data_IF_214392131084
#
_entry.id   IF_214392131084
#
_cell.length_a   1.000
_cell.length_b   1.000
_cell.length_c   1.000
_cell.angle_alpha   90.00
_cell.angle_beta   90.00
_cell.angle_gamma   90.00
#
_symmetry.space_group_name_H-M   'P 1'
#
loop_
_entity.id
_entity.type
_entity.pdbx_description
1 polymer ?
#
# COMPACT_ATOMS: atom_id res chain seq x y z
N UNK A 1 0.88 17.50 32.93
CA UNK A 1 0.58 18.17 31.28
C UNK A 1 -0.32 16.81 30.87
N UNK A 2 -1.45 17.37 30.05
CA UNK A 2 -2.76 16.36 29.81
C UNK A 2 -2.41 15.48 28.15
N UNK A 3 -2.03 14.31 29.09
CA UNK A 3 -2.22 13.37 27.54
C UNK A 3 -3.37 13.72 26.90
N UNK A 4 -4.18 13.47 26.98
CA UNK A 4 -5.91 13.51 26.40
C UNK A 4 -5.39 14.38 25.34
N UNK A 5 -5.16 15.20 25.49
CA UNK A 5 -5.85 16.32 24.08
C UNK A 5 -4.87 15.79 22.73
N UNK A 6 -3.82 15.16 22.98
CA UNK A 6 -2.37 14.70 22.44
C UNK A 6 -3.28 13.30 21.55
N UNK A 7 -3.22 12.42 22.23
CA UNK A 7 -4.23 11.00 22.04
C UNK A 7 -5.36 11.28 21.08
N UNK A 8 -6.51 11.91 21.69
CA UNK A 8 -7.42 12.34 21.16
C UNK A 8 -6.74 12.70 19.63
N UNK A 9 -5.83 14.01 19.02
CA UNK A 9 -5.99 14.21 17.97
C UNK A 9 -4.95 13.12 17.07
N UNK A 10 -4.14 12.56 17.70
CA UNK A 10 -3.34 11.23 17.17
C UNK A 10 -4.19 10.53 16.79
N UNK A 11 -5.43 9.86 17.54
CA UNK A 11 -5.81 8.92 17.17
C UNK A 11 -7.31 9.03 16.01
N UNK A 12 -7.22 10.72 16.04
CA UNK A 12 -8.00 11.08 14.82
C UNK A 12 -7.60 11.23 13.64
N UNK A 13 -6.34 11.55 13.30
CA UNK A 13 -5.77 11.73 12.43
C UNK A 13 -5.37 10.21 12.37
N UNK A 14 -4.67 9.37 12.65
CA UNK A 14 -4.44 8.02 12.27
C UNK A 14 -5.93 7.60 11.95
N UNK A 15 -6.75 7.26 12.18
CA UNK A 15 -7.82 6.55 11.69
C UNK A 15 -8.12 7.14 10.61
N UNK A 16 -8.11 7.98 10.34
CA UNK A 16 -8.31 8.83 8.87
C UNK A 16 -7.31 8.30 7.97
N UNK A 17 -6.17 7.98 8.45
CA UNK A 17 -5.32 7.76 7.46
C UNK A 17 -4.42 5.77 7.44
N UNK A 18 -5.00 5.44 8.50
CA UNK A 18 -5.12 3.70 8.54
C UNK A 18 -5.12 2.80 7.67
N UNK A 19 -5.97 2.71 6.80
CA UNK A 19 -6.84 1.89 5.43
C UNK A 19 -5.28 2.14 4.50
N UNK A 20 -5.71 3.69 4.10
CA UNK A 20 -4.84 3.77 3.31
C UNK A 20 -2.78 3.53 3.28
N UNK A 21 -2.56 3.78 4.64
CA UNK A 21 -1.33 3.25 5.26
C UNK A 21 -1.20 1.96 4.80
N UNK A 22 -1.84 0.88 5.83
CA UNK A 22 -1.74 -0.46 5.18
C UNK A 22 -1.95 -0.73 3.82
N UNK A 23 -2.54 -0.46 3.09
CA UNK A 23 -2.95 -0.59 1.52
C UNK A 23 -1.28 -0.34 0.81
N UNK A 24 -0.98 1.00 1.56
CA UNK A 24 0.76 1.53 0.84
C UNK A 24 1.57 0.65 1.50
N UNK A 25 1.86 0.23 2.48
CA UNK A 25 2.66 -1.28 3.20
C UNK A 25 2.58 -2.77 2.21
N UNK A 26 1.17 -2.60 2.41
CA UNK A 26 0.70 -4.18 1.21
C UNK A 26 0.73 -4.35 0.03
N UNK A 27 0.84 -3.11 -0.72
CA UNK A 27 1.47 -3.13 -2.03
C UNK A 27 2.91 -3.21 -1.99
N UNK A 28 3.92 -2.41 -1.52
CA UNK A 28 4.96 -2.72 -1.47
C UNK A 28 5.47 -3.80 -1.22
N UNK A 29 5.14 -4.15 0.08
CA UNK A 29 5.54 -5.47 0.67
C UNK A 29 5.19 -7.06 0.06
N UNK A 30 4.08 -7.01 -0.44
CA UNK A 30 3.50 -8.19 -1.19
C UNK A 30 3.48 -9.43 -0.20
N UNK A 31 3.15 -9.47 1.24
CA UNK A 31 2.89 -10.20 1.78
C UNK A 31 2.36 -9.32 2.74
N UNK A 32 0.93 -10.12 3.55
CA UNK A 32 -0.01 -9.66 4.11
C UNK A 32 0.71 -9.47 5.37
N UNK A 33 1.11 -10.85 5.81
CA UNK A 33 2.32 -11.23 7.06
C UNK A 33 3.10 -10.17 7.51
N UNK A 34 3.75 -10.19 6.89
CA UNK A 34 4.84 -9.18 6.55
C UNK A 34 4.43 -7.41 6.37
N UNK A 35 3.37 -7.23 6.20
CA UNK A 35 2.34 -6.12 5.68
C UNK A 35 1.97 -5.68 7.45
N UNK A 36 1.45 -6.14 8.23
CA UNK A 36 0.69 -5.92 8.85
C UNK A 36 1.69 -6.10 10.90
N UNK A 37 3.29 -6.49 10.39
CA UNK A 37 4.27 -6.16 10.98
C UNK A 37 4.86 -4.87 11.27
N UNK A 38 4.99 -4.36 9.60
CA UNK A 38 5.44 -3.35 9.67
C UNK A 38 4.19 -2.19 9.61
N UNK A 39 3.03 -2.71 9.69
CA UNK A 39 2.25 -1.54 9.99
C UNK A 39 2.19 -1.08 10.93
N UNK A 40 2.28 -2.55 12.24
CA UNK A 40 2.17 -1.91 13.59
C UNK A 40 3.31 -1.35 14.08
N UNK A 41 4.29 -1.53 13.59
CA UNK A 41 5.56 -0.65 13.92
C UNK A 41 5.47 0.48 13.53
N UNK A 42 5.20 0.67 12.43
CA UNK A 42 4.81 2.34 11.73
C UNK A 42 4.09 2.61 13.40
N UNK A 43 2.68 2.16 13.31
CA UNK A 43 1.99 2.64 14.11
C UNK A 43 2.08 3.51 15.42
N UNK A 44 3.48 2.19 15.89
CA UNK A 44 4.15 2.64 17.60
C UNK A 44 5.30 3.81 17.13
N UNK A 45 5.77 4.10 16.00
CA UNK A 45 6.75 4.69 15.51
C UNK A 45 6.00 5.95 15.67
N UNK A 46 4.88 6.58 14.58
CA UNK A 46 3.92 7.65 14.60
C UNK A 46 3.22 8.21 16.01
N UNK A 47 3.20 7.11 16.54
CA UNK A 47 3.16 7.82 17.85
C UNK A 47 3.84 8.10 18.95
N UNK A 48 5.01 7.53 18.79
CA UNK A 48 6.28 7.99 19.58
C UNK A 48 6.79 9.17 19.06
N UNK A 49 6.47 9.40 18.16
CA UNK A 49 7.38 10.60 17.01
C UNK A 49 6.10 11.83 17.00
N UNK A 50 4.83 11.14 17.49
CA UNK A 50 3.83 12.50 17.03
C UNK A 50 4.36 13.92 17.57
N UNK A 51 4.76 14.09 18.40
CA UNK A 51 5.57 15.43 18.67
C UNK A 51 6.13 16.80 18.11
N UNK A 52 6.67 15.54 16.81
CA UNK A 52 7.39 15.75 15.90
C UNK A 52 6.45 16.33 14.95
N UNK A 53 5.17 15.71 14.47
CA UNK A 53 4.10 16.34 13.48
C UNK A 53 3.42 17.69 14.00
N UNK A 54 3.78 18.23 12.64
CA UNK A 54 3.00 19.56 12.32
C UNK A 54 1.38 20.21 12.19
N UNK A 55 0.67 20.10 13.39
CA UNK A 55 -0.35 19.97 12.93
C UNK A 55 -0.77 21.06 12.03
N UNK A 56 -1.92 20.65 11.29
CA UNK A 56 -2.50 21.47 10.17
C UNK A 56 -1.66 21.03 8.96
N UNK A 57 -0.76 19.98 9.45
CA UNK A 57 -0.22 19.27 7.93
C UNK A 57 -0.54 18.31 7.66
N UNK A 58 -0.33 17.64 6.52
CA UNK A 58 -1.01 16.06 6.00
C UNK A 58 -0.53 14.93 6.60
N UNK A 59 -1.03 14.50 7.62
CA UNK A 59 -0.98 13.49 8.40
C UNK A 59 -0.41 12.26 7.56
N UNK A 60 -1.64 12.26 6.83
CA UNK A 60 -1.31 10.67 6.08
C UNK A 60 0.17 10.78 5.09
N UNK A 61 0.86 11.87 4.79
CA UNK A 61 1.92 11.95 3.85
C UNK A 61 3.08 11.59 5.08
N UNK A 62 3.05 12.35 6.29
CA UNK A 62 3.71 12.13 7.10
C UNK A 62 3.59 10.57 7.61
N UNK A 63 3.02 10.04 7.68
CA UNK A 63 2.79 8.69 8.02
C UNK A 63 3.23 7.57 6.84
N UNK A 64 3.12 8.33 6.07
CA UNK A 64 3.68 7.40 4.58
C UNK A 64 5.53 7.15 4.69
N UNK A 65 5.41 8.68 4.97
CA UNK A 65 7.08 9.01 4.96
C UNK A 65 7.91 8.04 6.27
N UNK A 66 6.94 7.55 6.73
CA UNK A 66 7.89 6.78 8.04
C UNK A 66 7.17 5.34 7.92
N UNK A 67 6.44 4.89 7.58
CA UNK A 67 5.99 3.31 6.66
C UNK A 67 7.25 3.34 5.41
N UNK A 68 7.76 4.44 4.90
CA UNK A 68 8.66 4.27 3.95
C UNK A 68 9.88 3.79 4.10
N UNK A 69 10.62 4.80 5.20
CA UNK A 69 11.36 3.89 6.68
C UNK A 69 11.55 2.91 6.64
N UNK A 70 10.61 2.28 7.35
CA UNK A 70 10.07 0.66 8.04
C UNK A 70 10.34 -0.40 7.19
N UNK A 71 9.73 0.23 5.40
CA UNK A 71 9.89 -0.64 4.57
C UNK A 71 11.08 -0.73 4.07
N UNK A 72 12.06 0.38 4.10
CA UNK A 72 13.51 -0.04 3.76
C UNK A 72 14.16 -0.53 4.68
N UNK A 73 13.92 -0.50 6.08
CA UNK A 73 14.23 -1.18 7.07
C UNK A 73 14.43 -2.55 6.76
N UNK A 74 13.02 -3.13 6.72
CA UNK A 74 12.50 -4.47 6.19
C UNK A 74 13.27 -4.88 4.83
N UNK A 75 13.57 -4.56 3.90
CA UNK A 75 14.16 -5.01 2.62
C UNK A 75 15.70 -4.85 2.55
N UNK A 76 16.01 -4.12 3.60
CA UNK A 76 17.73 -4.53 3.85
C UNK A 76 17.86 -5.70 4.96
N UNK A 77 17.39 -6.48 5.81
CA UNK A 77 17.20 -7.26 6.25
C UNK A 77 16.72 -8.83 5.42
N UNK A 78 15.93 -8.70 4.20
CA UNK A 78 15.21 -9.45 3.28
C UNK A 78 16.20 -9.28 2.25
N UNK A 79 17.22 -9.80 1.70
CA UNK A 79 17.80 -9.03 0.34
C UNK A 79 17.25 -9.78 -0.70
N UNK A 80 16.64 -11.03 -0.97
CA UNK A 80 15.89 -11.76 -1.79
C UNK A 80 14.84 -11.37 -1.97
N UNK A 81 14.23 -10.62 -1.34
CA UNK A 81 13.19 -9.76 -1.31
C UNK A 81 12.98 -8.06 -2.15
N UNK A 82 14.04 -7.96 -1.52
CA UNK A 82 14.99 -6.06 -2.24
C UNK A 82 15.09 -6.66 -3.51
N UNK A 83 15.54 -7.30 -4.17
CA UNK A 83 15.99 -7.30 -5.50
C UNK A 83 14.62 -7.85 -6.69
N UNK A 84 13.38 -7.69 -5.82
CA UNK A 84 11.78 -8.21 -6.88
C UNK A 84 11.15 -6.60 -6.24
N UNK A 85 11.64 -5.84 -5.47
CA UNK A 85 11.49 -4.25 -5.57
C UNK A 85 12.00 -3.47 -6.67
N UNK A 86 11.10 -2.61 -7.21
CA UNK A 86 11.19 -1.76 -8.17
C UNK A 86 11.32 -0.67 -7.26
N UNK A 87 12.30 0.38 -7.23
CA UNK A 87 12.64 1.71 -6.67
C UNK A 87 11.25 2.56 -7.31
N UNK A 88 11.02 2.47 -8.66
CA UNK A 88 10.33 3.32 -9.47
C UNK A 88 8.89 3.14 -8.80
N UNK A 89 8.55 2.23 -8.67
CA UNK A 89 7.07 1.47 -7.88
C UNK A 89 6.31 2.33 -6.38
N UNK A 90 7.58 2.25 -5.81
CA UNK A 90 7.95 2.90 -4.66
C UNK A 90 7.35 4.73 -4.60
N UNK A 91 8.35 5.23 -5.40
CA UNK A 91 7.99 6.70 -5.92
C UNK A 91 6.71 7.15 -6.38
N UNK A 92 6.14 6.10 -7.58
CA UNK A 92 4.88 6.17 -8.23
C UNK A 92 3.75 5.87 -6.85
N UNK A 93 3.78 5.00 -6.03
CA UNK A 93 2.58 4.42 -5.00
C UNK A 93 2.44 5.40 -3.69
N UNK A 94 3.65 6.34 -3.54
CA UNK A 94 4.16 7.40 -2.55
C UNK A 94 3.35 8.80 -3.44
N UNK A 95 3.01 9.33 -4.29
CA UNK A 95 2.39 9.98 -5.22
C UNK A 95 1.39 9.56 -4.66
N UNK A 96 0.48 8.05 -4.90
CA UNK A 96 -0.67 8.00 -4.69
C UNK A 96 -1.51 7.85 -3.40
N UNK A 97 -0.34 8.29 -2.14
CA UNK A 97 -0.41 8.32 -1.00
C UNK A 97 -0.83 10.22 -0.69
N UNK A 98 -0.76 11.11 -1.45
CA UNK A 98 -1.17 12.28 -1.45
C UNK A 98 -3.08 12.46 -0.84
N UNK A 99 -3.38 13.10 0.20
CA UNK A 99 -4.74 12.92 0.56
C UNK A 99 -5.38 13.27 -0.78
N UNK A 100 -6.51 12.65 -1.07
CA UNK A 100 -7.73 13.35 -1.95
C UNK A 100 -8.73 12.98 -0.29
N UNK A 101 -9.12 14.19 -0.46
CA UNK A 101 -9.97 14.92 0.36
C UNK A 101 -11.16 14.51 -0.91
N UNK A 102 -12.25 14.26 -0.05
CA UNK A 102 -14.08 13.84 -1.02
C UNK A 102 -13.74 12.57 -1.95
N UNK A 103 -12.38 12.16 -2.44
CA UNK A 103 -11.98 11.39 -4.03
C UNK A 103 -12.40 9.86 -3.53
N UNK A 104 -12.37 9.78 -2.01
CA UNK A 104 -11.96 7.98 -2.22
C UNK A 104 -13.40 6.94 -3.06
N UNK A 105 -14.04 7.63 -2.94
CA UNK A 105 -15.60 6.89 -3.38
C UNK A 105 -14.95 7.00 -4.54
N UNK A 106 -14.97 7.63 -5.84
CA UNK A 106 -14.38 8.21 -7.06
C UNK A 106 -13.48 6.87 -7.38
N UNK A 107 -12.11 7.04 -6.44
CA UNK A 107 -11.19 6.23 -6.78
C UNK A 107 -11.69 4.54 -6.23
N UNK A 108 -12.30 4.13 -5.51
CA UNK A 108 -12.55 3.13 -5.49
C UNK A 108 -14.03 2.21 -6.48
N UNK A 109 -14.71 3.49 -6.97
CA UNK A 109 -15.78 2.95 -8.19
C UNK A 109 -15.24 2.45 -9.47
N UNK A 110 -13.97 3.80 -9.33
CA UNK A 110 -12.74 3.76 -10.50
C UNK A 110 -12.07 2.62 -10.17
N UNK A 111 -11.45 1.68 -9.45
CA UNK A 111 -10.82 0.80 -9.06
C UNK A 111 -11.97 -0.48 -9.32
N UNK A 112 -12.79 -0.11 -9.05
CA UNK A 112 -13.93 -1.29 -9.50
C UNK A 112 -14.15 -1.82 -10.60
N UNK A 113 -14.63 -0.65 -11.43
CA UNK A 113 -14.81 -0.81 -12.88
C UNK A 113 -12.98 -0.86 -13.20
N UNK A 114 -12.21 -0.90 -13.22
CA UNK A 114 -11.01 -1.20 -13.85
C UNK A 114 -10.70 -2.59 -13.23
N UNK A 115 -11.20 -2.70 -11.87
CA UNK A 115 -10.78 -4.33 -11.61
C UNK A 115 -11.32 -6.02 -12.67
N UNK A 116 -12.63 -5.14 -12.95
CA UNK A 116 -13.92 -6.13 -13.57
C UNK A 116 -13.43 -6.11 -15.16
N UNK A 117 -12.53 -5.06 -15.93
CA UNK A 117 -11.38 -4.83 -17.22
C UNK A 117 -10.67 -5.91 -17.21
N UNK A 118 -10.07 -6.63 -16.23
CA UNK A 118 -8.87 -7.36 -16.00
C UNK A 118 -9.36 -8.52 -16.53
N UNK A 119 -8.34 -9.20 -17.39
CA UNK A 119 -8.69 -10.15 -17.77
C UNK A 119 -8.99 -11.64 -16.97
N UNK A 120 -9.68 -12.48 -16.82
CA UNK A 120 -10.25 -13.66 -15.81
C UNK A 120 -8.80 -14.22 -14.78
N UNK A 121 -7.18 -14.50 -15.75
CA UNK A 121 -6.26 -14.68 -14.77
C UNK A 121 -5.91 -13.79 -14.35
N UNK A 122 -5.68 -12.23 -14.65
CA UNK A 122 -5.25 -11.33 -13.85
C UNK A 122 -5.93 -11.56 -12.34
N UNK A 123 -7.25 -11.45 -12.56
CA UNK A 123 -8.48 -11.33 -11.48
C UNK A 123 -8.29 -12.58 -10.60
N UNK A 124 -7.98 -13.64 -11.33
CA UNK A 124 -7.48 -14.85 -10.48
C UNK A 124 -6.44 -15.04 -9.32
N UNK A 125 -5.17 -14.37 -10.30
CA UNK A 125 -4.48 -14.12 -9.47
C UNK A 125 -4.31 -13.53 -7.98
N UNK A 126 -4.72 -11.97 -8.47
CA UNK A 126 -4.80 -11.35 -6.98
C UNK A 126 -6.14 -11.84 -6.16
N UNK A 127 -7.07 -12.09 -6.64
CA UNK A 127 -7.87 -13.05 -5.55
C UNK A 127 -7.09 -13.90 -4.50
N UNK A 128 -6.21 -15.26 -5.41
CA UNK A 128 -5.30 -15.84 -4.90
C UNK A 128 -4.39 -15.26 -3.72
N UNK A 129 -3.77 -13.72 -4.39
CA UNK A 129 -3.33 -13.19 -3.28
C UNK A 129 -3.80 -12.65 -2.17
N UNK A 130 -4.47 -11.66 -2.39
CA UNK A 130 -5.08 -11.09 -1.62
C UNK A 130 -6.88 -11.16 -0.81
N UNK A 131 -7.74 -12.22 -1.39
CA UNK A 131 -9.16 -13.05 -0.43
C UNK A 131 -8.23 -13.76 0.12
N UNK A 132 -7.76 -15.09 -0.32
CA UNK A 132 -7.21 -15.94 -0.24
C UNK A 132 -5.77 -16.03 0.83
N UNK A 133 -4.91 -14.88 0.65
CA UNK A 133 -3.81 -14.72 1.39
C UNK A 133 -2.62 -15.45 1.40
N UNK A 134 -2.46 -16.42 0.04
CA UNK A 134 -2.00 -16.74 -0.74
C UNK A 134 -0.18 -16.73 -0.86
N UNK A 135 0.77 -17.00 0.20
CA UNK A 135 2.25 -16.58 -0.61
C UNK A 135 2.62 -16.45 -1.32
N UNK A 136 3.19 -15.39 -2.22
CA UNK A 136 3.46 -15.41 -4.11
C UNK A 136 4.17 -16.63 -4.33
N UNK A 137 5.27 -17.43 -3.62
CA UNK A 137 5.70 -18.56 -3.21
C UNK A 137 4.73 -19.57 -3.55
N UNK A 138 3.99 -19.79 -3.11
CA UNK A 138 2.90 -20.91 -3.32
C UNK A 138 2.23 -20.56 -4.64
N UNK A 139 1.90 -19.14 -4.52
CA UNK A 139 1.05 -18.98 -6.18
C UNK A 139 2.27 -19.37 -7.64
N UNK A 140 3.28 -19.37 -7.36
CA UNK A 140 4.12 -19.42 -8.30
C UNK A 140 4.68 -21.00 -8.24
N UNK A 141 4.61 -21.30 -7.36
CA UNK A 141 4.44 -23.00 -7.63
C UNK A 141 3.39 -23.67 -8.10
N UNK A 142 2.39 -23.40 -7.54
CA UNK A 142 1.02 -24.18 -8.53
C UNK A 142 0.91 -23.42 -10.15
N UNK A 143 1.35 -22.83 -10.59
CA UNK A 143 1.74 -21.93 -11.49
C UNK A 143 2.75 -22.39 -12.62
N UNK A 144 3.87 -23.07 -12.06
CA UNK A 144 4.91 -23.81 -12.24
C UNK A 144 5.43 -22.66 -12.96
N UNK A 145 6.02 -21.40 -12.08
CA UNK A 145 6.73 -20.36 -12.93
C UNK A 145 7.76 -20.13 -11.31
N UNK A 146 8.61 -19.17 -11.61
CA UNK A 146 9.57 -18.68 -10.43
C UNK A 146 9.03 -17.27 -10.27
N UNK A 147 9.35 -17.58 -8.91
CA UNK A 147 8.96 -16.74 -7.87
C UNK A 147 9.19 -15.21 -8.37
N UNK A 148 10.53 -15.02 -8.83
CA UNK A 148 10.30 -13.50 -9.25
C UNK A 148 9.52 -13.22 -10.72
N UNK A 149 9.33 -14.46 -11.54
CA UNK A 149 8.16 -13.92 -12.54
C UNK A 149 6.72 -13.97 -12.31
N UNK A 150 5.99 -14.52 -10.91
CA UNK A 150 5.48 -14.13 -10.23
C UNK A 150 5.21 -12.18 -9.68
N UNK A 151 6.66 -12.02 -9.21
CA UNK A 151 5.90 -10.67 -8.40
C UNK A 151 6.51 -10.01 -9.76
N UNK A 152 7.14 -10.13 -10.64
CA UNK A 152 6.87 -8.82 -12.18
C UNK A 152 5.47 -8.92 -12.70
N UNK A 153 5.07 -10.43 -13.00
CA UNK A 153 3.02 -10.43 -13.22
C UNK A 153 2.29 -9.60 -12.72
N UNK A 154 2.66 -9.57 -10.99
CA UNK A 154 1.33 -9.16 -10.11
C UNK A 154 2.29 -7.48 -10.42
N UNK A 155 3.29 -6.77 -10.28
CA UNK A 155 3.37 -5.42 -10.72
C UNK A 155 2.98 -5.11 -11.96
N UNK A 156 2.82 -6.14 -13.02
CA UNK A 156 2.71 -5.78 -14.27
C UNK A 156 1.11 -5.40 -14.21
N UNK A 157 0.17 -6.02 -13.60
CA UNK A 157 -1.29 -6.29 -12.88
C UNK A 157 -1.63 -4.87 -12.63
N UNK A 158 -0.58 -4.17 -11.28
CA UNK A 158 -0.98 -3.07 -10.50
C UNK A 158 -0.78 -2.00 -11.69
N UNK A 159 0.51 -2.23 -12.86
CA UNK A 159 0.48 -0.76 -13.57
C UNK A 159 -0.82 -0.77 -14.72
N UNK A 160 -1.18 -1.66 -14.50
CA UNK A 160 -1.96 -1.86 -15.77
C UNK A 160 -3.41 -1.16 -15.06
N UNK A 161 -3.28 -1.79 -13.91
CA UNK A 161 -4.79 -1.13 -12.81
C UNK A 161 -4.61 0.37 -12.50
N UNK A 162 -3.68 0.71 -12.35
CA UNK A 162 -3.02 2.43 -12.16
C UNK A 162 -3.47 2.99 -13.63
N UNK A 163 -2.63 2.74 -14.61
CA UNK A 163 -3.34 3.08 -15.57
C UNK A 163 -4.67 3.53 -16.24
N UNK A 164 -5.48 2.49 -15.84
CA UNK A 164 -7.05 2.55 -15.97
C UNK A 164 -7.52 3.28 -15.12
N UNK A 165 -7.68 3.48 -13.94
CA UNK A 165 -7.66 4.48 -12.70
C UNK A 165 -7.74 5.61 -13.22
N UNK A 166 -6.23 6.15 -13.88
CA UNK A 166 -6.00 7.34 -13.62
C UNK A 166 -6.82 7.89 -14.87
N UNK A 167 -6.94 6.90 -16.00
CA UNK A 167 -7.96 7.61 -17.28
C UNK A 167 -9.50 7.53 -16.78
N UNK A 168 -9.75 6.48 -15.82
CA UNK A 168 -11.17 6.51 -15.38
C UNK A 168 -11.34 7.85 -14.81
N UNK A 169 -10.74 8.24 -14.07
CA UNK A 169 -10.83 9.52 -13.45
C UNK A 169 -11.02 10.66 -14.04
N UNK A 170 -9.65 10.69 -14.87
CA UNK A 170 -10.26 11.77 -16.20
C UNK A 170 -10.99 12.28 -16.51
N UNK A 171 -12.04 11.30 -17.00
CA UNK A 171 -12.67 10.69 -17.78
C UNK A 171 -14.36 11.28 -16.74
N UNK A 172 -14.16 11.21 -15.54
CA UNK A 172 -15.07 12.06 -14.45
C UNK A 172 -14.66 13.04 -13.98
N UNK A 173 -14.21 13.70 -14.26
CA UNK A 173 -13.97 15.15 -13.88
C UNK A 173 -14.70 16.20 -14.78
#
# INVERSE_FOLDING_TARGET
>A
MDEHPKHSLFLREFSKSQTRLSTFILMVVHNSQDADEIFQETASLLWEQFDKFESGTNFGAWAVSIAKYKIMEYLKQNKRKRDLFRPELYHELSVLAEPASSDTDHRTRALQSCFYKLDCSCRSLLSLRYQKNLPIEKIAEKKGVSTGAMYRKISKIFNLLRRCIERTLVQWQ
#
